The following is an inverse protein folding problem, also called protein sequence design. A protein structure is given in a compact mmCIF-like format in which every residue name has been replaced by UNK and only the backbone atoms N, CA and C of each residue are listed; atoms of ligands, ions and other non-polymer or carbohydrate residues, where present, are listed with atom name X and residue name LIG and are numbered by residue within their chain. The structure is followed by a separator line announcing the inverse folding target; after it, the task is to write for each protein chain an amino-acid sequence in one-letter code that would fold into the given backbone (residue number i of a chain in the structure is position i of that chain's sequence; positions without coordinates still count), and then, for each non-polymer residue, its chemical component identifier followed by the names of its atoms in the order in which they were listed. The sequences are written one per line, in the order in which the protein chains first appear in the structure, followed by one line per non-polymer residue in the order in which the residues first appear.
data_IF_891146656827
#
_entry.id   IF_891146656827
#
_cell.length_a   1.000
_cell.length_b   1.000
_cell.length_c   1.000
_cell.angle_alpha   90.00
_cell.angle_beta   90.00
_cell.angle_gamma   90.00
#
_symmetry.space_group_name_H-M   'P 1'
#
loop_
_entity.id
_entity.type
_entity.pdbx_description
1 polymer ?
#
# COMPACT_ATOMS: atom_id res chain seq x y z
N UNK A 1 -25.05 79.36 -1.07
CA UNK A 1 -24.66 78.10 -1.74
C UNK A 1 -25.67 77.52 -0.83
N UNK A 2 -26.56 76.31 -1.34
CA UNK A 2 -27.61 75.30 -1.14
C UNK A 2 -26.60 73.75 -1.47
N UNK A 3 -26.24 73.17 -0.53
CA UNK A 3 -25.77 72.11 -0.39
C UNK A 3 -26.73 71.06 -0.19
N UNK A 4 -27.10 70.19 -1.48
CA UNK A 4 -28.11 69.43 -1.59
C UNK A 4 -27.61 67.90 -0.73
N UNK A 5 -28.07 67.46 0.17
CA UNK A 5 -27.81 66.02 0.91
C UNK A 5 -28.37 65.35 0.01
N UNK A 6 -27.39 64.45 -0.26
CA UNK A 6 -27.90 63.12 -1.13
C UNK A 6 -27.97 62.03 -0.18
N UNK A 7 -29.07 62.07 0.50
CA UNK A 7 -29.44 60.26 1.54
C UNK A 7 -28.88 58.83 0.37
N UNK A 8 -28.03 58.25 0.77
CA UNK A 8 -27.86 56.83 0.48
C UNK A 8 -29.24 56.40 0.74
N UNK A 9 -30.24 55.82 -0.03
CA UNK A 9 -30.82 54.58 0.41
C UNK A 9 -30.12 53.57 0.66
N UNK A 10 -30.27 53.21 2.09
CA UNK A 10 -29.24 51.86 2.37
C UNK A 10 -30.55 50.70 1.88
N UNK A 11 -30.76 50.11 0.64
CA UNK A 11 -31.10 48.78 0.50
C UNK A 11 -30.88 47.53 1.41
N UNK A 12 -32.03 47.59 1.72
CA UNK A 12 -32.31 45.99 2.76
C UNK A 12 -32.33 44.66 1.90
N UNK A 13 -31.70 43.71 2.29
CA UNK A 13 -31.86 42.49 2.15
C UNK A 13 -33.17 42.28 1.80
N UNK A 14 -33.57 41.93 1.05
CA UNK A 14 -35.03 40.88 0.71
C UNK A 14 -35.02 38.94 1.30
N UNK A 15 -35.90 38.94 1.96
CA UNK A 15 -36.15 37.22 2.29
C UNK A 15 -35.25 36.70 1.09
N UNK A 16 -35.78 36.66 0.30
CA UNK A 16 -36.22 36.11 -0.98
C UNK A 16 -34.50 35.33 -1.29
N UNK A 17 -33.66 36.78 -1.24
CA UNK A 17 -32.16 37.17 -1.50
C UNK A 17 -31.49 35.98 -0.73
N UNK A 18 -31.75 35.64 0.51
CA UNK A 18 -31.21 35.02 1.69
C UNK A 18 -31.64 33.66 1.68
N UNK A 19 -32.92 33.81 0.90
CA UNK A 19 -33.31 32.09 0.50
C UNK A 19 -32.38 31.50 -0.36
N UNK A 20 -32.70 32.42 -1.66
CA UNK A 20 -31.38 32.02 -3.09
C UNK A 20 -29.98 31.81 -2.40
N UNK A 21 -29.71 32.35 -1.47
CA UNK A 21 -28.27 32.45 -1.15
C UNK A 21 -27.98 31.11 -0.03
N UNK A 22 -28.77 30.57 0.79
CA UNK A 22 -28.74 29.24 1.50
C UNK A 22 -29.28 28.13 0.25
N UNK A 23 -29.87 28.21 -0.84
CA UNK A 23 -29.68 27.45 -1.26
C UNK A 23 -28.46 27.22 -2.46
N UNK A 24 -28.14 28.57 -3.15
CA UNK A 24 -26.14 28.18 -3.68
C UNK A 24 -25.61 27.41 -2.76
N UNK A 25 -25.37 28.00 -1.17
CA UNK A 25 -24.60 27.60 -0.34
C UNK A 25 -24.74 25.98 0.09
N UNK A 26 -25.73 25.63 0.03
CA UNK A 26 -26.02 23.94 -0.01
C UNK A 26 -25.86 23.25 -1.10
N UNK A 27 -26.49 23.64 -1.87
CA UNK A 27 -25.72 22.47 -3.45
C UNK A 27 -24.02 22.70 -3.37
N UNK A 28 -23.50 23.69 -2.69
CA UNK A 28 -21.86 24.19 -2.87
C UNK A 28 -21.46 23.38 -1.91
N UNK A 29 -21.99 23.26 -0.76
CA UNK A 29 -21.52 22.29 0.11
C UNK A 29 -21.42 20.81 0.05
N UNK A 30 -22.58 20.25 -0.40
CA UNK A 30 -22.94 18.73 -1.25
C UNK A 30 -21.39 18.48 -2.10
N UNK A 31 -21.35 19.59 -2.99
CA UNK A 31 -20.14 19.54 -4.02
C UNK A 31 -18.71 19.22 -2.97
N UNK A 32 -18.17 19.79 -2.04
CA UNK A 32 -17.60 19.93 -1.16
C UNK A 32 -17.67 18.48 -0.44
N UNK A 33 -18.39 18.11 -0.08
CA UNK A 33 -18.29 16.69 0.72
C UNK A 33 -18.03 15.41 0.05
N UNK A 34 -18.66 15.71 -1.72
CA UNK A 34 -18.40 14.64 -2.24
C UNK A 34 -16.88 14.62 -2.71
N UNK A 35 -16.22 15.75 -2.93
CA UNK A 35 -14.50 15.90 -3.30
C UNK A 35 -13.98 15.00 -1.39
N UNK A 36 -14.39 15.35 -0.62
CA UNK A 36 -14.14 15.01 0.76
C UNK A 36 -13.84 13.55 0.98
N UNK A 37 -15.04 12.72 0.33
CA UNK A 37 -14.98 11.10 0.73
C UNK A 37 -14.06 10.49 -0.30
N UNK A 38 -14.17 11.38 -1.72
CA UNK A 38 -13.43 10.67 -2.55
C UNK A 38 -11.30 10.82 -2.24
N UNK A 39 -11.49 12.18 -1.93
CA UNK A 39 -9.75 12.48 -1.51
C UNK A 39 -9.56 11.01 -0.25
N UNK A 40 -10.62 10.90 0.76
CA UNK A 40 -10.41 9.89 1.63
C UNK A 40 -9.90 8.19 0.76
N UNK A 41 -10.86 7.88 -0.19
CA UNK A 41 -10.82 7.27 -0.92
C UNK A 41 -9.65 6.82 -1.48
N UNK A 42 -8.85 7.60 -2.38
CA UNK A 42 -7.61 8.18 -3.17
C UNK A 42 -6.52 7.74 -1.73
N UNK A 43 -6.88 8.55 -0.53
CA UNK A 43 -5.34 8.45 0.56
C UNK A 43 -5.41 7.01 0.97
N UNK A 44 -6.49 5.92 1.13
CA UNK A 44 -6.77 5.15 1.59
C UNK A 44 -5.99 3.88 0.70
N UNK A 45 -6.07 4.08 -0.64
CA UNK A 45 -6.15 3.21 -1.75
C UNK A 45 -4.36 3.38 -1.70
N UNK A 46 -4.00 5.02 -1.53
CA UNK A 46 -2.26 5.11 -1.94
C UNK A 46 -1.69 4.26 -0.65
N UNK A 47 -2.23 4.43 0.70
CA UNK A 47 -1.66 3.91 1.66
C UNK A 47 -1.57 2.44 1.45
N UNK A 48 -2.85 1.42 0.85
CA UNK A 48 -2.37 0.27 0.86
C UNK A 48 -1.69 -0.26 -0.51
N UNK A 49 -1.42 1.07 -1.35
CA UNK A 49 0.07 0.92 -2.20
C UNK A 49 1.10 0.63 -1.56
N UNK A 50 1.26 1.70 -1.13
CA UNK A 50 2.52 2.16 -0.25
C UNK A 50 2.38 0.98 0.62
N UNK A 51 2.11 0.26 1.59
CA UNK A 51 2.09 -1.10 1.75
C UNK A 51 2.76 -2.54 1.57
N UNK A 52 2.04 -2.24 0.03
CA UNK A 52 2.65 -3.65 -0.75
C UNK A 52 3.82 -3.20 -1.07
N UNK A 53 4.26 -2.11 -1.57
CA UNK A 53 5.63 -1.00 -1.93
C UNK A 53 6.57 -1.54 -1.08
N UNK A 54 5.96 -1.61 0.35
CA UNK A 54 7.50 -1.75 1.39
C UNK A 54 7.51 -2.84 1.51
N UNK A 55 6.65 -4.32 1.38
CA UNK A 55 6.68 -5.38 1.50
C UNK A 55 7.66 -5.94 1.15
N UNK A 56 7.02 -5.52 -0.54
CA UNK A 56 7.75 -5.97 -1.92
C UNK A 56 9.25 -5.82 -1.72
N UNK A 57 10.15 -4.16 -0.88
CA UNK A 57 11.12 -3.68 -0.63
C UNK A 57 11.77 -4.51 0.16
N UNK A 58 11.18 -4.75 0.86
CA UNK A 58 12.07 -5.39 1.73
C UNK A 58 12.38 -6.96 1.59
N UNK A 59 11.54 -7.64 0.83
CA UNK A 59 11.90 -8.82 -0.07
C UNK A 59 13.23 -8.72 -0.76
N UNK A 60 13.36 -7.37 -1.79
CA UNK A 60 14.37 -6.93 -2.15
C UNK A 60 15.62 -7.25 -1.72
N UNK A 61 15.11 -6.25 -0.42
CA UNK A 61 16.68 -6.04 0.68
C UNK A 61 17.38 -7.22 0.74
N UNK A 62 16.67 -8.07 1.44
CA UNK A 62 16.47 -9.57 1.57
C UNK A 62 17.58 -10.74 0.84
N UNK A 63 17.16 -10.68 -0.39
CA UNK A 63 17.73 -11.51 -1.57
C UNK A 63 19.09 -10.47 -1.96
N UNK A 64 19.13 -9.11 -1.82
CA UNK A 64 20.15 -8.37 -1.93
C UNK A 64 21.59 -8.79 -0.80
N UNK A 65 20.95 -9.26 0.47
CA UNK A 65 22.02 -9.83 2.06
C UNK A 65 22.46 -10.80 1.64
N UNK A 66 21.39 -11.80 0.86
CA UNK A 66 22.04 -13.40 0.54
C UNK A 66 22.11 -13.67 -0.78
N UNK A 67 22.89 -12.74 -1.40
CA UNK A 67 23.29 -13.48 -3.16
C UNK A 67 23.53 -14.87 -3.23
N UNK A 68 24.05 -15.13 -2.73
CA UNK A 68 24.83 -16.61 -2.60
C UNK A 68 23.27 -17.98 -2.79
N UNK A 69 22.21 -17.36 -2.03
CA UNK A 69 21.07 -18.18 -2.83
C UNK A 69 20.18 -18.29 -3.85
N UNK A 70 20.75 -17.66 -4.90
CA UNK A 70 20.36 -17.07 -6.26
C UNK A 70 18.92 -17.68 -6.31
N UNK A 71 18.55 -19.10 -7.35
CA UNK A 71 17.07 -19.66 -7.93
C UNK A 71 16.69 -20.28 -6.31
N UNK A 72 16.91 -20.27 -4.90
CA UNK A 72 16.25 -20.52 -3.76
C UNK A 72 14.98 -19.59 -3.31
N UNK A 73 15.44 -18.33 -3.55
CA UNK A 73 14.35 -17.34 -3.72
C UNK A 73 12.99 -17.51 -4.51
N UNK A 74 12.97 -18.24 -5.66
CA UNK A 74 12.11 -18.12 -6.67
C UNK A 74 10.46 -19.62 -6.28
N UNK A 75 10.06 -18.61 -5.64
CA UNK A 75 8.63 -19.14 -5.60
C UNK A 75 7.51 -19.01 -6.78
N UNK A 76 5.81 -19.97 -6.52
CA UNK A 76 4.79 -19.38 -7.35
C UNK A 76 3.98 -18.63 -6.43
N UNK A 77 3.16 -18.09 -6.32
CA UNK A 77 1.80 -17.51 -5.47
C UNK A 77 1.22 -19.12 -5.19
N UNK A 78 0.72 -19.10 -4.12
CA UNK A 78 0.06 -19.99 -3.30
C UNK A 78 0.43 -19.94 -1.77
N UNK A 79 -0.22 -20.81 -0.83
CA UNK A 79 -0.01 -20.99 0.54
C UNK A 79 1.20 -20.56 1.18
N UNK A 80 1.15 -19.97 2.46
CA UNK A 80 2.88 -19.90 2.91
C UNK A 80 2.93 -21.39 3.37
N UNK A 81 4.34 -21.89 2.89
CA UNK A 81 4.26 -23.13 3.71
C UNK A 81 4.70 -23.00 5.01
N UNK A 82 4.97 -24.32 5.98
CA UNK A 82 4.90 -24.00 7.35
C UNK A 82 6.63 -23.40 7.70
N UNK A 83 6.20 -23.32 8.79
CA UNK A 83 7.47 -22.57 9.07
C UNK A 83 8.88 -23.14 9.47
N UNK A 84 10.14 -22.78 8.21
CA UNK A 84 11.15 -23.54 8.48
C UNK A 84 11.67 -24.34 9.64
N UNK A 85 12.15 -25.12 9.95
CA UNK A 85 12.69 -26.02 11.37
C UNK A 85 13.65 -24.85 11.48
N UNK A 86 14.51 -24.56 10.51
CA UNK A 86 15.91 -23.65 11.20
C UNK A 86 15.24 -22.06 11.36
N UNK A 87 15.20 -21.50 12.88
CA UNK A 87 15.10 -20.30 12.99
C UNK A 87 16.42 -19.52 12.74
N UNK A 88 16.80 -18.95 11.17
CA UNK A 88 17.85 -17.91 10.89
C UNK A 88 17.83 -16.88 11.51
N UNK A 89 16.44 -16.53 12.18
CA UNK A 89 16.67 -15.38 13.51
C UNK A 89 17.22 -16.12 14.33
N UNK A 90 18.23 -15.43 14.99
CA UNK A 90 18.65 -15.55 16.85
C UNK A 90 17.46 -15.16 17.57
N UNK A 91 16.35 -16.30 17.74
CA UNK A 91 15.16 -15.84 18.49
C UNK A 91 15.61 -15.66 20.21
N UNK A 92 16.90 -16.13 20.30
CA UNK A 92 16.90 -16.03 22.28
C UNK A 92 18.46 -16.17 22.26
N UNK A 93 19.15 -15.45 21.52
CA UNK A 93 20.35 -15.55 21.47
C UNK A 93 21.54 -16.18 21.89
N UNK A 94 21.01 -17.53 21.80
CA UNK A 94 21.48 -18.40 21.45
C UNK A 94 22.08 -19.21 20.35
N UNK A 95 23.57 -19.26 20.16
CA UNK A 95 23.65 -19.94 18.59
C UNK A 95 22.86 -21.17 18.06
N UNK A 96 22.31 -20.81 17.21
CA UNK A 96 21.34 -22.16 17.04
C UNK A 96 22.67 -22.73 16.06
N UNK A 97 23.14 -23.63 16.58
CA UNK A 97 23.85 -24.88 15.53
C UNK A 97 23.09 -25.04 14.13
N UNK A 98 22.03 -25.07 13.98
CA UNK A 98 21.79 -25.17 12.73
C UNK A 98 22.16 -24.05 11.75
N UNK A 99 23.67 -24.25 10.64
CA UNK A 99 23.56 -23.38 9.48
C UNK A 99 22.95 -22.91 8.94
N UNK A 100 22.73 -21.64 9.01
CA UNK A 100 21.95 -20.83 7.75
C UNK A 100 22.82 -20.82 6.92
N UNK A 101 22.63 -21.95 6.00
CA UNK A 101 23.04 -22.05 4.47
C UNK A 101 22.47 -21.18 3.92
N UNK A 102 22.70 -20.39 2.60
CA UNK A 102 22.38 -19.16 1.92
C UNK A 102 20.77 -20.05 1.38
N UNK A 103 20.62 -21.29 0.76
CA UNK A 103 19.27 -21.51 1.17
C UNK A 103 17.97 -21.38 1.61
N UNK A 104 18.74 -21.65 3.08
CA UNK A 104 17.62 -22.01 4.02
C UNK A 104 17.38 -20.49 4.82
N UNK A 105 18.81 -19.50 4.49
CA UNK A 105 18.00 -18.85 4.73
C UNK A 105 16.80 -18.11 3.92
N UNK A 106 16.92 -18.15 2.19
CA UNK A 106 16.08 -17.81 1.61
C UNK A 106 14.21 -18.26 2.06
N UNK A 107 14.50 -19.60 2.58
CA UNK A 107 13.37 -20.30 3.15
C UNK A 107 12.73 -19.45 4.06
N UNK A 108 13.71 -19.22 4.70
CA UNK A 108 13.12 -18.45 6.12
C UNK A 108 12.53 -16.64 5.63
N UNK A 109 13.46 -16.23 4.94
CA UNK A 109 12.90 -15.07 4.48
C UNK A 109 11.45 -14.53 3.83
N UNK A 110 11.58 -16.03 3.14
CA UNK A 110 9.91 -16.29 2.12
C UNK A 110 8.80 -16.60 3.09
N UNK A 111 9.47 -17.52 4.29
CA UNK A 111 8.31 -17.59 5.50
C UNK A 111 8.10 -16.56 5.96
N UNK A 112 9.00 -15.76 6.35
CA UNK A 112 8.77 -14.39 7.06
C UNK A 112 7.62 -13.41 6.15
N UNK A 113 8.21 -13.38 4.68
CA UNK A 113 7.67 -12.26 3.62
C UNK A 113 6.23 -12.86 3.61
N UNK A 114 5.93 -13.63 3.18
CA UNK A 114 4.20 -14.38 3.28
C UNK A 114 3.59 -14.18 4.26
N UNK A 115 4.05 -15.16 5.42
CA UNK A 115 3.36 -14.37 6.65
C UNK A 115 3.06 -13.39 7.28
N UNK A 116 3.88 -12.29 6.40
CA UNK A 116 3.74 -10.88 7.00
C UNK A 116 2.66 -9.99 5.57
N UNK A 117 2.74 -10.69 4.58
CA UNK A 117 1.82 -10.75 3.58
C UNK A 117 0.25 -10.83 3.96
N UNK A 118 0.32 -11.95 4.42
CA UNK A 118 -1.12 -12.60 4.73
C UNK A 118 -1.68 -11.87 6.18
N UNK A 119 -0.72 -11.57 6.91
CA UNK A 119 -1.22 -10.45 8.26
C UNK A 119 -1.34 -8.89 8.23
N UNK A 120 -1.40 -8.93 6.94
CA UNK A 120 -1.35 -7.16 6.62
C UNK A 120 -2.95 -7.12 6.38
N UNK A 121 -3.77 -6.11 7.35
CA UNK A 121 -5.31 -6.04 7.10
C UNK A 121 -5.43 -4.79 6.08
N UNK A 122 -3.88 -4.39 5.99
CA UNK A 122 -3.55 -3.65 4.56
C UNK A 122 -4.46 -4.23 3.26
N UNK A 123 -4.17 -5.37 3.16
CA UNK A 123 -3.93 -6.25 1.93
C UNK A 123 -4.57 -7.48 2.36
N UNK A 124 -6.07 -7.55 2.00
CA UNK A 124 -7.02 -8.61 1.65
C UNK A 124 -6.37 -9.94 0.74
N UNK A 125 -6.20 -11.00 1.03
CA UNK A 125 -6.14 -11.71 0.35
C UNK A 125 -4.44 -11.70 -0.27
N UNK A 126 -3.91 -11.40 0.21
CA UNK A 126 -2.63 -10.90 -0.09
C UNK A 126 -1.39 -12.05 -0.59
N UNK A 127 -0.81 -12.42 -1.46
CA UNK A 127 0.43 -13.13 -1.58
C UNK A 127 1.18 -12.66 -2.82
N UNK A 128 2.33 -13.45 -2.69
CA UNK A 128 3.66 -13.52 -2.90
C UNK A 128 4.27 -13.88 -4.19
N UNK A 129 4.26 -13.76 -5.07
CA UNK A 129 5.40 -14.84 -6.09
C UNK A 129 6.83 -13.80 -6.78
N UNK A 130 8.24 -14.76 -6.72
CA UNK A 130 9.35 -14.13 -6.93
C UNK A 130 9.85 -15.47 -8.41
N UNK A 131 10.19 -14.19 -9.34
CA UNK A 131 10.70 -15.39 -10.36
C UNK A 131 12.34 -14.62 -10.66
N UNK A 132 13.46 -15.50 -10.80
CA UNK A 132 14.84 -15.60 -11.00
C UNK A 132 14.71 -15.64 -12.62
N UNK A 133 15.48 -14.39 -12.69
CA UNK A 133 16.19 -14.90 -14.13
C UNK A 133 17.80 -14.90 -13.97
N UNK A 134 18.06 -16.29 -14.20
CA UNK A 134 19.54 -16.66 -13.78
C UNK A 134 20.37 -16.49 -15.29
N UNK A 135 19.71 -15.67 -16.43
CA UNK A 135 20.76 -16.10 -17.15
C UNK A 135 21.49 -14.64 -17.89
N UNK A 136 21.19 -13.45 -16.40
CA UNK A 136 21.54 -12.66 -16.16
C UNK A 136 23.02 -12.64 -15.45
N UNK A 137 24.30 -11.77 -15.40
CA UNK A 137 24.98 -11.11 -14.30
C UNK A 137 24.83 -10.18 -14.07
N UNK A 138 24.34 -9.28 -13.11
CA UNK A 138 23.75 -10.30 -11.77
C UNK A 138 22.17 -11.43 -12.45
N UNK A 139 21.83 -12.07 -11.66
CA UNK A 139 20.36 -12.28 -11.78
C UNK A 139 19.77 -11.13 -11.30
N UNK A 140 18.77 -11.52 -12.36
CA UNK A 140 17.74 -10.29 -12.12
C UNK A 140 16.09 -11.18 -11.38
N UNK A 141 16.10 -10.61 -10.16
CA UNK A 141 14.89 -10.84 -9.64
C UNK A 141 13.84 -10.43 -9.92
N UNK A 142 12.76 -10.90 -10.82
CA UNK A 142 10.99 -10.13 -9.90
C UNK A 142 9.99 -10.87 -9.10
N UNK A 143 9.40 -9.79 -8.28
CA UNK A 143 9.11 -9.62 -6.95
C UNK A 143 7.40 -9.32 -7.73
N UNK A 144 6.53 -10.13 -7.37
CA UNK A 144 5.43 -9.78 -7.42
C UNK A 144 4.35 -9.81 -6.33
N UNK A 145 3.57 -8.79 -5.61
CA UNK A 145 2.62 -9.20 -4.62
C UNK A 145 1.58 -8.88 -5.12
N UNK A 146 0.41 -9.71 -5.38
CA UNK A 146 -1.03 -9.46 -5.49
C UNK A 146 -1.98 -9.25 -4.56
N UNK A 147 -2.81 -8.70 -4.05
CA UNK A 147 -4.11 -8.49 -2.62
C UNK A 147 -5.50 -7.86 -3.80
N UNK A 148 -6.41 -8.15 -3.17
CA UNK A 148 -7.80 -8.30 -4.01
C UNK A 148 -8.41 -6.85 -2.93
N UNK A 149 -8.70 -5.69 -3.18
CA UNK A 149 -9.52 -4.82 -2.50
C UNK A 149 -10.89 -4.97 -2.42
N UNK A 150 -11.61 -5.02 -0.83
CA UNK A 150 -12.68 -5.17 -0.35
C UNK A 150 -13.64 -4.64 -1.84
N UNK A 151 -14.33 -5.69 -2.44
CA UNK A 151 -15.62 -5.03 -3.25
C UNK A 151 -14.83 -4.86 -4.66
N UNK A 152 -13.75 -5.06 -4.82
CA UNK A 152 -13.33 -5.32 -6.17
C UNK A 152 -12.58 -6.67 -6.55
N UNK A 153 -13.30 -7.66 -7.64
CA UNK A 153 -12.96 -8.68 -8.62
C UNK A 153 -11.87 -8.39 -9.15
N UNK A 154 -10.96 -7.16 -9.40
CA UNK A 154 -9.67 -7.25 -9.63
C UNK A 154 -9.05 -7.34 -8.76
N UNK A 155 -7.29 -7.73 -9.34
CA UNK A 155 -6.30 -8.14 -8.74
C UNK A 155 -5.48 -7.09 -8.76
N UNK A 156 -4.65 -6.52 -8.01
CA UNK A 156 -3.77 -5.72 -8.06
C UNK A 156 -2.48 -6.14 -7.92
N UNK A 157 -1.85 -5.48 -8.94
CA UNK A 157 -0.10 -6.46 -8.75
C UNK A 157 0.70 -5.29 -8.83
N UNK A 158 1.63 -5.41 -7.98
CA UNK A 158 2.80 -4.73 -7.77
C UNK A 158 4.49 -5.44 -8.44
N UNK A 159 4.73 -4.98 -9.22
CA UNK A 159 6.38 -5.86 -9.67
C UNK A 159 7.30 -5.04 -9.52
N UNK A 160 8.49 -5.68 -9.03
CA UNK A 160 9.36 -4.57 -8.94
C UNK A 160 10.65 -5.94 -9.79
N UNK A 161 11.76 -5.29 -10.35
CA UNK A 161 12.75 -5.95 -10.61
C UNK A 161 14.78 -5.61 -10.32
#
# INVERSE_FOLDING_TARGET
MKQASMTKHAGGFSLIEVLVALVILSVGMLGILTLQVKGLQFTQNAMTNTQAVNIASDMVDRIRANPAASSAYAIPYGPTSAAPLTNCADADGVFVTAVCTPPAMAAHDIWQWKSQLQNASSLPDADGRITVNATTTPPTYTIEVKWVERGEEQQHVVKFQ
#
